data_IF_041971634435
#
_entry.id   IF_041971634435
#
_cell.length_a   1.000
_cell.length_b   1.000
_cell.length_c   1.000
_cell.angle_alpha   90.00
_cell.angle_beta   90.00
_cell.angle_gamma   90.00
#
_symmetry.space_group_name_H-M   'P 1'
#
loop_
_entity.id
_entity.type
_entity.pdbx_description
1 polymer ?
#
# COMPACT_ATOMS: atom_id res chain seq x y z
N UNK A 1 -7.01 15.54 20.89
CA UNK A 1 -6.60 15.12 19.63
C UNK A 1 -7.30 15.71 18.46
N UNK A 2 -5.92 16.52 17.59
CA UNK A 2 -6.56 16.64 16.07
C UNK A 2 -7.06 16.11 15.26
N UNK A 3 -8.15 15.91 14.58
CA UNK A 3 -9.13 15.07 13.98
C UNK A 3 -8.21 14.81 12.42
N UNK A 4 -7.61 13.90 12.05
CA UNK A 4 -7.33 13.72 11.39
C UNK A 4 -8.37 14.40 9.59
N UNK A 5 -8.04 14.29 8.49
CA UNK A 5 -8.96 14.80 7.42
C UNK A 5 -9.75 13.50 6.81
N UNK A 6 -9.84 12.63 7.46
CA UNK A 6 -10.31 10.89 6.26
C UNK A 6 -10.89 10.10 8.03
N UNK A 7 -11.92 9.87 7.81
CA UNK A 7 -12.42 8.47 8.63
C UNK A 7 -11.34 7.36 8.61
N UNK A 8 -11.95 6.69 7.53
CA UNK A 8 -11.36 5.50 6.82
C UNK A 8 -10.66 5.62 5.67
N UNK A 9 -9.29 4.97 5.46
CA UNK A 9 -8.32 5.25 4.45
C UNK A 9 -8.09 4.09 3.97
N UNK A 10 -7.84 3.36 2.85
CA UNK A 10 -7.63 2.18 2.48
C UNK A 10 -6.11 2.59 1.75
N UNK A 11 -5.07 1.88 1.49
CA UNK A 11 -3.57 1.35 1.50
C UNK A 11 -3.58 0.18 0.91
N UNK A 12 -2.98 -0.56 -0.57
CA UNK A 12 -2.96 -1.65 -1.21
C UNK A 12 -1.50 -2.20 -1.70
N UNK A 13 -0.94 -3.07 -1.49
CA UNK A 13 0.12 -3.50 -2.34
C UNK A 13 0.75 -4.92 -1.77
N UNK A 14 1.83 -5.21 -2.43
CA UNK A 14 2.44 -6.55 -2.69
C UNK A 14 2.78 -6.38 -0.75
N UNK A 15 4.16 -5.45 -0.64
CA UNK A 15 4.88 -4.81 0.42
C UNK A 15 5.78 -6.07 0.62
N UNK A 16 6.46 -6.73 -1.03
CA UNK A 16 7.58 -7.46 -0.73
C UNK A 16 9.02 -6.43 -0.62
N UNK A 17 9.39 -7.47 0.39
CA UNK A 17 10.68 -6.67 0.78
C UNK A 17 10.53 -5.25 1.55
N UNK A 18 9.52 -5.55 2.34
CA UNK A 18 9.60 -3.76 2.76
C UNK A 18 10.87 -2.58 2.95
N UNK A 19 10.20 -1.72 2.46
CA UNK A 19 11.27 -0.72 2.29
C UNK A 19 11.12 0.55 2.13
N UNK A 20 11.60 1.61 1.46
CA UNK A 20 11.97 3.31 2.28
C UNK A 20 10.51 3.65 1.05
N UNK A 21 9.92 2.99 0.01
CA UNK A 21 9.05 3.22 -0.95
C UNK A 21 7.60 3.15 -0.20
N UNK A 22 7.49 1.82 0.77
CA UNK A 22 6.39 1.15 1.72
C UNK A 22 6.29 2.14 2.96
N UNK A 23 7.07 2.17 3.22
CA UNK A 23 7.19 2.92 4.42
C UNK A 23 7.08 4.53 3.98
N UNK A 24 6.82 5.07 3.30
CA UNK A 24 6.38 6.43 2.71
C UNK A 24 5.17 6.21 2.45
N UNK A 25 4.13 5.42 1.53
CA UNK A 25 3.08 5.48 1.40
C UNK A 25 2.74 5.03 2.56
N UNK A 26 2.90 4.18 3.48
CA UNK A 26 2.01 3.86 4.47
C UNK A 26 2.15 5.11 5.37
N UNK A 27 3.39 5.73 5.95
CA UNK A 27 3.04 6.70 6.61
C UNK A 27 2.38 8.04 5.82
N UNK A 28 1.78 8.32 4.69
CA UNK A 28 0.98 8.89 4.28
C UNK A 28 -0.32 8.69 4.53
N UNK A 29 -1.26 7.48 4.61
CA UNK A 29 -2.10 6.88 5.42
C UNK A 29 -2.51 7.35 6.87
N UNK A 30 -1.35 6.86 7.29
CA UNK A 30 -1.49 7.12 8.89
C UNK A 30 -1.25 8.59 9.50
N UNK A 31 -0.83 9.45 8.46
CA UNK A 31 -1.17 11.06 8.84
C UNK A 31 -2.19 11.49 8.43
N UNK A 32 -3.06 10.96 7.21
CA UNK A 32 -4.52 11.84 7.09
C UNK A 32 -5.43 10.97 7.24
N UNK A 33 -5.46 9.58 7.99
CA UNK A 33 -6.31 8.88 8.51
C UNK A 33 -6.51 8.37 9.66
N UNK A 34 -7.67 8.55 10.04
CA UNK A 34 -8.05 8.00 11.59
C UNK A 34 -7.81 6.62 11.93
N UNK A 35 -8.44 5.86 10.85
CA UNK A 35 -8.54 4.02 10.33
C UNK A 35 -7.89 3.54 9.31
N UNK A 36 -6.89 2.89 9.44
CA UNK A 36 -6.39 2.28 8.12
C UNK A 36 -6.36 1.22 7.94
N UNK A 37 -6.90 0.45 6.58
CA UNK A 37 -7.17 -0.53 5.90
C UNK A 37 -5.96 -0.91 5.05
N UNK A 38 -5.38 -1.64 5.69
CA UNK A 38 -4.11 -2.32 4.60
C UNK A 38 -3.82 -3.73 4.09
N UNK A 39 -4.05 -3.58 2.47
CA UNK A 39 -4.23 -4.87 1.72
C UNK A 39 -3.50 -5.51 1.12
N UNK A 40 -3.11 -6.38 1.44
CA UNK A 40 -1.61 -7.22 1.33
C UNK A 40 -2.06 -8.38 0.42
N UNK A 41 -1.63 -8.29 -1.09
CA UNK A 41 -1.75 -9.14 -2.23
C UNK A 41 -1.71 -10.75 -1.45
N UNK A 42 -2.56 -11.34 -2.14
CA UNK A 42 -2.13 -12.74 -1.90
C UNK A 42 -1.12 -13.40 -2.48
N UNK A 43 -0.75 -14.75 -2.63
CA UNK A 43 0.29 -15.33 -3.26
C UNK A 43 0.58 -15.72 -4.38
N UNK A 44 -1.08 -15.83 -4.72
CA UNK A 44 -1.47 -16.27 -5.82
C UNK A 44 -2.03 -14.84 -6.98
N UNK A 45 -2.17 -13.91 -6.11
CA UNK A 45 -2.38 -12.66 -6.96
C UNK A 45 -0.55 -11.84 -6.78
N UNK A 46 0.13 -11.93 -5.87
CA UNK A 46 1.01 -11.03 -5.36
C UNK A 46 2.40 -12.06 -6.91
N UNK A 47 2.11 -13.38 -6.74
CA UNK A 47 3.41 -14.13 -7.18
C UNK A 47 3.20 -13.72 -8.20
N UNK A 48 2.18 -13.54 -9.41
CA UNK A 48 2.50 -12.84 -10.61
C UNK A 48 3.71 -11.98 -10.81
N UNK A 49 3.59 -11.12 -9.89
CA UNK A 49 4.78 -10.47 -9.96
C UNK A 49 6.71 -10.72 -9.72
N UNK A 50 6.28 -12.17 -9.59
CA UNK A 50 7.92 -12.64 -8.94
C UNK A 50 7.79 -13.86 -7.49
N UNK A 51 9.02 -14.36 -7.20
CA UNK A 51 8.82 -15.01 -6.55
C UNK A 51 9.39 -13.88 -5.46
N UNK A 52 8.00 -13.80 -4.32
CA UNK A 52 7.82 -13.02 -3.44
C UNK A 52 7.38 -13.72 -2.07
N UNK A 53 7.97 -13.14 -0.68
CA UNK A 53 7.46 -13.23 0.49
C UNK A 53 6.45 -13.97 0.46
N UNK A 54 5.77 -15.17 1.40
CA UNK A 54 4.40 -15.48 1.83
C UNK A 54 3.43 -14.46 2.39
N UNK A 55 2.80 -14.33 1.91
CA UNK A 55 1.35 -13.42 2.42
C UNK A 55 1.07 -13.42 3.69
N UNK A 56 1.09 -14.27 4.16
CA UNK A 56 1.44 -14.66 6.03
C UNK A 56 2.64 -13.59 6.68
N UNK A 57 3.46 -13.64 5.84
CA UNK A 57 4.81 -13.49 6.83
C UNK A 57 5.26 -11.66 6.06
N UNK A 58 4.69 -11.39 5.08
CA UNK A 58 4.24 -9.78 4.58
C UNK A 58 3.27 -9.26 5.36
N UNK A 59 2.38 -10.35 5.73
CA UNK A 59 1.53 -9.51 6.92
C UNK A 59 1.95 -9.70 7.79
N UNK A 60 3.09 -9.98 8.41
CA UNK A 60 3.29 -10.49 10.03
C UNK A 60 4.53 -9.05 9.89
N UNK A 61 5.40 -9.09 9.01
CA UNK A 61 6.22 -7.81 9.12
C UNK A 61 5.50 -6.78 9.08
N UNK A 62 4.36 -5.96 8.36
CA UNK A 62 3.99 -5.04 8.74
C UNK A 62 3.36 -4.76 10.00
N UNK A 63 2.86 -5.93 9.97
CA UNK A 63 2.21 -5.69 12.12
C UNK A 63 3.20 -5.85 12.79
N UNK A 64 4.37 -5.99 12.56
CA UNK A 64 5.32 -6.18 13.51
C UNK A 64 6.39 -4.37 13.27
N UNK A 65 6.29 -3.71 11.98
CA UNK A 65 6.67 -2.84 11.73
C UNK A 65 5.79 -1.86 12.51
N UNK A 66 4.76 -1.72 12.65
CA UNK A 66 3.40 -0.44 12.59
C UNK A 66 2.92 -1.07 14.37
N UNK A 67 3.47 -2.01 15.07
CA UNK A 67 3.54 -2.23 16.52
C UNK A 67 3.35 -1.48 17.51
N UNK A 68 3.28 0.01 17.22
CA UNK A 68 3.03 1.25 18.23
C UNK A 68 2.29 1.53 17.86
N UNK A 69 1.00 1.00 16.84
CA UNK A 69 0.03 1.64 16.45
C UNK A 69 -1.49 0.68 16.54
N UNK A 70 -2.62 1.02 16.67
CA UNK A 70 -3.51 0.43 17.00
C UNK A 70 -5.06 0.65 15.88
N UNK A 71 -4.83 1.95 15.33
CA UNK A 71 -5.82 1.84 14.18
C UNK A 71 -5.38 1.35 12.86
N UNK A 72 -5.23 0.45 12.80
CA UNK A 72 -5.06 0.05 11.64
C UNK A 72 -5.26 -1.89 11.58
N UNK A 73 -5.60 -2.32 10.43
CA UNK A 73 -5.87 -3.66 10.13
C UNK A 73 -5.62 -3.65 8.74
N UNK A 74 -4.90 -5.33 8.34
CA UNK A 74 -4.05 -5.95 7.56
C UNK A 74 -5.09 -6.83 6.92
N UNK A 75 -5.39 -6.62 6.15
CA UNK A 75 -5.95 -7.99 5.03
C UNK A 75 -5.85 -8.96 3.86
N UNK A 76 -6.11 -9.79 3.41
CA UNK A 76 -5.50 -10.26 2.10
C UNK A 76 -6.13 -9.89 0.94
N UNK A 77 -5.62 -9.64 -0.16
CA UNK A 77 -6.47 -8.73 -1.56
C UNK A 77 -5.93 -9.82 -2.17
N UNK A 78 -6.85 -10.36 -2.82
CA UNK A 78 -7.28 -11.85 -3.96
C UNK A 78 -7.27 -11.17 -5.52
N UNK A 79 -7.98 -9.81 -5.58
CA UNK A 79 -8.02 -8.82 -6.50
C UNK A 79 -7.44 -7.21 -6.39
N UNK A 80 -7.14 -6.76 -7.60
CA UNK A 80 -7.25 -5.29 -7.35
C UNK A 80 -7.60 -3.73 -6.60
N UNK A 81 -8.76 -4.88 -6.18
CA UNK A 81 -9.69 -3.82 -5.71
C UNK A 81 -10.27 -3.65 -4.07
N UNK A 82 -10.03 -5.17 -3.79
CA UNK A 82 -10.64 -5.71 -2.16
C UNK A 82 -11.58 -5.13 -1.99
N UNK A 83 -12.10 -4.67 -0.90
CA UNK A 83 -13.18 -4.34 -0.03
C UNK A 83 -13.44 -2.63 -0.80
N UNK A 84 -12.87 -2.05 -1.01
CA UNK A 84 -12.96 -0.54 -1.65
C UNK A 84 -13.91 -0.62 -2.48
N UNK A 85 -14.32 -1.86 -3.73
CA UNK A 85 -15.83 -1.44 -4.31
C UNK A 85 -17.04 -2.13 -3.25
N UNK A 86 -16.71 -2.62 -1.79
CA UNK A 86 -17.98 -2.54 -1.23
C UNK A 86 -18.17 -2.01 0.09
N UNK A 87 -17.19 -1.24 0.56
CA UNK A 87 -17.17 -0.62 2.04
C UNK A 87 -17.67 0.73 1.62
N UNK A 88 -18.43 1.43 1.60
CA UNK A 88 -19.16 2.77 1.71
C UNK A 88 -18.28 3.39 2.78
N UNK A 89 -17.79 2.76 3.82
CA UNK A 89 -17.40 4.27 4.99
C UNK A 89 -15.29 4.64 4.26
N UNK A 90 -15.07 4.09 3.36
CA UNK A 90 -13.94 4.33 3.40
C UNK A 90 -14.10 6.07 2.32
N UNK A 91 -13.23 7.06 2.92
CA UNK A 91 -13.13 8.48 1.90
C UNK A 91 -11.51 8.63 1.22
N UNK A 92 -11.15 7.86 1.09
CA UNK A 92 -9.81 8.40 0.23
C UNK A 92 -9.00 6.49 0.48
N UNK A 93 -8.22 6.46 -0.73
CA UNK A 93 -7.05 6.01 -1.09
C UNK A 93 -5.62 6.51 -0.95
N UNK A 94 -4.65 5.40 -0.50
CA UNK A 94 -3.33 6.14 -0.87
C UNK A 94 -2.73 5.30 -2.05
N UNK A 95 -2.44 5.77 -2.65
CA UNK A 95 -1.22 4.84 -3.93
C UNK A 95 -0.50 5.35 -4.04
N UNK A 96 0.90 4.50 -4.79
CA UNK A 96 1.96 5.51 -5.66
C UNK A 96 1.62 5.53 -6.93
N UNK A 97 2.53 6.43 -7.70
CA UNK A 97 2.16 6.37 -9.13
C UNK A 97 2.13 5.47 -10.23
N UNK A 98 2.60 3.90 -8.88
CA UNK A 98 2.23 2.60 -9.90
C UNK A 98 0.95 2.20 -9.91
N UNK A 99 0.70 2.90 -8.82
CA UNK A 99 -1.03 1.73 -8.35
C UNK A 99 -1.95 2.78 -8.66
N UNK A 100 -1.80 4.45 -8.72
CA UNK A 100 -2.88 5.12 -9.57
C UNK A 100 -4.09 5.36 -10.25
N UNK A 101 -3.26 4.24 -11.52
CA UNK A 101 -4.57 3.55 -12.45
C UNK A 101 -5.64 2.93 -11.75
N UNK A 102 -5.15 2.01 -11.14
CA UNK A 102 -5.97 1.10 -9.98
C UNK A 102 -6.99 2.10 -9.13
N UNK A 103 -6.50 2.97 -8.35
CA UNK A 103 -7.25 3.85 -7.95
C UNK A 103 -8.45 4.51 -8.84
N UNK A 104 -8.17 5.13 -9.89
CA UNK A 104 -9.24 5.23 -10.75
C UNK A 104 -9.92 4.53 -10.93
N UNK A 105 -10.22 3.04 -11.25
CA UNK A 105 -10.83 2.33 -11.91
C UNK A 105 -11.73 1.33 -10.59
N UNK A 106 -10.86 1.84 -9.38
CA UNK A 106 -12.15 1.83 -7.79
C UNK A 106 -12.94 2.49 -7.94
N UNK A 107 -12.95 4.48 -8.76
CA UNK A 107 -13.83 4.70 -8.23
C UNK A 107 -14.72 4.53 -9.38
N UNK A 108 -14.64 4.52 -10.24
CA UNK A 108 -15.56 3.91 -11.87
C UNK A 108 -16.23 2.62 -10.73
N UNK A 109 -15.70 1.80 -10.80
CA UNK A 109 -16.78 0.86 -10.01
C UNK A 109 -17.49 1.12 -8.56
N UNK A 110 -16.85 2.23 -7.73
CA UNK A 110 -17.75 3.03 -6.89
C UNK A 110 -18.58 3.81 -7.25
N UNK A 111 -18.34 4.46 -8.47
CA UNK A 111 -19.53 5.26 -8.84
C UNK A 111 -20.74 4.33 -9.67
N UNK A 112 -20.18 3.67 -10.18
CA UNK A 112 -21.60 2.44 -10.99
C UNK A 112 -22.19 1.65 -10.32
N UNK A 113 -22.04 1.58 -8.86
CA UNK A 113 -22.49 1.14 -7.49
C UNK A 113 -23.44 2.39 -6.96
N UNK A 114 -23.24 3.45 -7.29
CA UNK A 114 -24.03 4.83 -6.41
C UNK A 114 -22.94 4.89 -5.29
N UNK A 115 -22.00 4.46 -5.08
CA UNK A 115 -20.80 5.10 -3.86
C UNK A 115 -20.71 5.89 -3.64
N UNK A 116 -19.80 7.10 -3.30
CA UNK A 116 -19.16 8.12 -3.28
C UNK A 116 -17.72 7.89 -4.01
N UNK A 117 -17.09 8.18 -4.80
CA UNK A 117 -15.78 8.37 -5.19
C UNK A 117 -14.72 8.81 -4.03
N UNK A 118 -13.89 7.74 -4.08
CA UNK A 118 -12.80 8.18 -3.17
C UNK A 118 -11.96 9.64 -3.28
N UNK A 119 -11.41 9.85 -2.54
CA UNK A 119 -10.37 10.80 -2.76
C UNK A 119 -8.73 10.27 -2.88
N UNK A 120 -8.58 10.44 -3.79
CA UNK A 120 -7.08 9.49 -4.59
C UNK A 120 -5.80 10.67 -3.89
N UNK A 121 -5.28 9.94 -2.90
CA UNK A 121 -3.81 10.80 -2.60
C UNK A 121 -2.71 9.77 -3.89
N UNK A 122 -1.77 10.06 -3.73
CA UNK A 122 -0.92 9.89 -5.17
C UNK A 122 0.48 10.21 -3.68
N UNK A 123 1.40 8.92 -3.60
CA UNK A 123 3.11 9.12 -3.33
C UNK A 123 3.60 9.02 -4.51
N UNK A 124 4.25 9.92 -4.31
CA UNK A 124 5.67 9.70 -5.37
C UNK A 124 6.95 8.79 -4.64
N UNK A 125 7.45 8.27 -6.09
CA UNK A 125 8.41 7.57 -5.32
C UNK A 125 9.79 7.48 -4.99
N UNK A 126 9.89 7.12 -3.83
CA UNK A 126 11.13 6.86 -2.95
C UNK A 126 12.38 6.66 -3.78
N UNK A 127 13.68 7.81 -4.03
CA UNK A 127 14.44 7.19 -4.91
C UNK A 127 15.46 6.56 -4.57
N UNK A 128 16.40 5.56 -5.35
CA UNK A 128 17.56 5.60 -4.09
C UNK A 128 18.68 6.49 -4.62
N UNK A 129 19.96 5.70 -4.27
CA UNK A 129 21.29 6.71 -4.59
C UNK A 129 21.67 6.79 -5.81
N UNK A 130 20.69 5.88 -6.73
CA UNK A 130 21.13 6.12 -9.04
C UNK A 130 20.33 6.89 -9.02
N UNK A 131 18.86 7.62 -8.51
CA UNK A 131 17.83 7.93 -8.66
C UNK A 131 17.16 7.48 -9.50
N UNK A 132 17.16 6.17 -9.38
CA UNK A 132 16.02 5.11 -10.01
C UNK A 132 15.04 4.72 -8.73
N UNK A 133 13.76 4.92 -8.71
CA UNK A 133 12.37 4.53 -7.89
C UNK A 133 13.49 3.22 -7.04
N UNK A 134 13.03 2.98 -5.66
CA UNK A 134 13.23 1.93 -4.81
C UNK A 134 12.32 0.71 -5.04
N UNK A 135 12.67 0.02 -5.24
CA UNK A 135 11.68 -1.59 -5.44
C UNK A 135 12.26 -2.78 -5.14
N UNK A 136 10.93 -3.57 -4.74
CA UNK A 136 11.40 -5.17 -4.25
C UNK A 136 12.68 -5.65 -5.39
N UNK A 137 11.56 -5.29 -6.70
CA UNK A 137 12.71 -6.32 -7.76
C UNK A 137 14.04 -5.73 -7.35
N UNK A 138 14.81 -5.18 -7.07
CA UNK A 138 16.06 -4.29 -7.31
C UNK A 138 16.72 -4.67 -6.09
N UNK A 139 15.91 -5.08 -5.10
CA UNK A 139 16.19 -4.93 -3.59
C UNK A 139 16.58 -6.90 -3.96
N UNK A 140 15.63 -7.79 -4.29
CA UNK A 140 15.85 -9.33 -4.84
C UNK A 140 17.67 -9.36 -5.63
N UNK A 141 17.21 -8.55 -6.62
CA UNK A 141 18.60 -8.48 -7.29
C UNK A 141 19.68 -8.35 -6.97
N UNK A 142 19.81 -7.87 -5.43
CA UNK A 142 21.06 -7.45 -4.84
C UNK A 142 21.65 -6.04 -5.32
N UNK A 143 20.50 -4.99 -6.18
CA UNK A 143 21.13 -3.76 -7.04
C UNK A 143 21.11 -3.02 -5.65
N UNK A 144 20.26 -3.18 -4.92
CA UNK A 144 20.14 -1.77 -3.49
C UNK A 144 19.46 -2.88 -2.17
N UNK A 145 19.97 -1.86 -1.51
CA UNK A 145 18.96 -2.63 -0.05
C UNK A 145 17.82 -2.06 0.18
N UNK A 146 17.08 -1.95 1.28
CA UNK A 146 15.83 -1.71 1.70
C UNK A 146 15.19 -0.04 1.58
N UNK A 147 16.70 0.93 2.45
CA UNK A 147 17.24 2.17 2.17
C UNK A 147 17.07 2.72 0.51
N UNK A 148 17.53 1.97 -0.46
CA UNK A 148 17.96 2.08 -1.80
C UNK A 148 19.45 2.71 -1.48
N UNK A 149 20.34 1.84 -0.27
CA UNK A 149 21.54 2.57 -1.01
C UNK A 149 22.34 1.37 -1.36
N UNK A 150 23.66 1.12 -1.72
CA UNK A 150 24.40 -0.14 -2.81
C UNK A 150 24.69 -1.45 -1.36
N UNK A 151 24.35 -2.41 -1.92
CA UNK A 151 24.62 -3.74 -1.25
C UNK A 151 26.05 -3.90 -1.81
N UNK A 152 27.13 -3.70 -0.47
CA UNK A 152 28.76 -3.54 -0.96
C UNK A 152 29.02 -4.77 -1.28
#
# INVERSE_FOLDING_TARGET
MTSKKYGKVAVGGTFDKFHDGHKKLLSTAFEIGNEIEIGVTSDAFGGLKGDIDSCKERMSNLKSFFSDKSNFIVIPLEDPYGTTIYDENFDAIVVSEETEPTAVKINEIRVSKGMKPLDIVVVSFVLAYDGNPISSTRIRRGEINQNGNFIK
#
